data_IF_687301814908
#
_entry.id   IF_687301814908
#
_cell.length_a   1.000
_cell.length_b   1.000
_cell.length_c   1.000
_cell.angle_alpha   90.00
_cell.angle_beta   90.00
_cell.angle_gamma   90.00
#
_symmetry.space_group_name_H-M   'P 1'
#
loop_
_entity.id
_entity.type
_entity.pdbx_description
1 polymer ?
#
# COMPACT_ATOMS: atom_id res chain seq x y z
N UNK A 1 -54.88 -19.26 -3.64
CA UNK A 1 -53.78 -19.49 -2.07
C UNK A 1 -54.01 -17.37 -2.23
N UNK A 2 -54.20 -17.05 -1.19
CA UNK A 2 -53.87 -15.68 -0.45
C UNK A 2 -53.21 -15.63 0.36
N UNK A 3 -52.26 -14.69 0.66
CA UNK A 3 -51.32 -13.59 1.23
C UNK A 3 -51.05 -12.88 1.02
N UNK A 4 -49.76 -12.17 1.89
CA UNK A 4 -49.29 -10.64 2.27
C UNK A 4 -48.32 -10.82 0.31
N UNK A 5 -48.27 -11.88 0.13
CA UNK A 5 -47.09 -11.65 -0.91
C UNK A 5 -48.04 -12.15 -2.22
N UNK A 6 -48.85 -12.25 -2.55
CA UNK A 6 -50.04 -11.91 -3.21
C UNK A 6 -50.78 -11.03 -3.75
N UNK A 7 -50.54 -9.82 -2.97
CA UNK A 7 -51.23 -8.17 -3.10
C UNK A 7 -50.65 -7.37 -3.44
N UNK A 8 -50.82 -6.66 -4.69
CA UNK A 8 -50.66 -5.71 -5.11
C UNK A 8 -49.88 -4.52 -4.33
N UNK A 9 -48.82 -3.91 -4.47
CA UNK A 9 -48.41 -3.30 -3.44
C UNK A 9 -47.40 -3.55 -2.77
N UNK A 10 -46.66 -2.17 -1.61
CA UNK A 10 -45.11 -2.28 -1.37
C UNK A 10 -45.07 -4.06 -0.40
N UNK A 11 -44.24 -4.93 -0.83
CA UNK A 11 -44.33 -6.13 0.12
C UNK A 11 -43.43 -6.02 1.58
N UNK A 12 -43.40 -6.85 2.48
CA UNK A 12 -42.56 -6.69 3.25
C UNK A 12 -40.99 -6.21 2.89
N UNK A 13 -40.64 -5.51 3.63
CA UNK A 13 -38.71 -4.80 4.03
C UNK A 13 -37.84 -6.13 3.94
N UNK A 14 -36.96 -6.04 2.93
CA UNK A 14 -35.68 -7.16 2.93
C UNK A 14 -35.17 -7.22 4.21
N UNK A 15 -35.19 -8.32 4.91
CA UNK A 15 -34.64 -8.56 6.71
C UNK A 15 -35.33 -8.21 7.67
N UNK A 16 -36.87 -8.12 7.36
CA UNK A 16 -38.03 -8.25 8.61
C UNK A 16 -38.14 -9.62 8.42
N UNK A 17 -38.47 -10.24 9.70
CA UNK A 17 -38.38 -11.42 10.74
C UNK A 17 -40.11 -11.73 10.96
N UNK A 18 -40.80 -10.95 10.90
CA UNK A 18 -42.04 -11.76 11.10
C UNK A 18 -42.73 -10.51 12.35
N UNK A 19 -41.55 -9.61 12.82
CA UNK A 19 -41.77 -9.46 14.13
C UNK A 19 -40.60 -9.63 15.57
N UNK A 20 -39.94 -10.56 15.13
CA UNK A 20 -38.63 -10.78 15.95
C UNK A 20 -37.92 -9.60 15.65
N UNK A 21 -37.00 -9.50 16.64
CA UNK A 21 -35.74 -8.58 16.24
C UNK A 21 -34.92 -9.23 15.11
N UNK A 22 -34.83 -8.63 13.91
CA UNK A 22 -34.13 -8.83 13.28
C UNK A 22 -32.07 -9.08 13.80
N UNK A 23 -31.89 -10.52 12.58
CA UNK A 23 -30.95 -10.14 12.36
C UNK A 23 -29.02 -9.85 12.68
N UNK A 24 -29.81 -8.19 11.78
CA UNK A 24 -28.60 -7.17 11.38
C UNK A 24 -28.82 -6.32 12.65
N UNK A 25 -30.25 -6.40 13.75
CA UNK A 25 -29.96 -5.81 15.15
C UNK A 25 -29.50 -6.71 15.77
N UNK A 26 -29.14 -7.95 16.01
CA UNK A 26 -29.11 -8.99 16.93
C UNK A 26 -27.23 -8.56 17.18
N UNK A 27 -26.71 -8.39 15.87
CA UNK A 27 -25.09 -8.60 15.47
C UNK A 27 -24.43 -7.25 15.91
N UNK A 28 -23.60 -7.17 17.06
CA UNK A 28 -22.58 -6.08 17.31
C UNK A 28 -22.45 -5.66 15.62
N UNK A 29 -22.17 -3.93 15.57
CA UNK A 29 -21.70 -3.09 14.41
C UNK A 29 -20.50 -3.45 14.31
N UNK A 30 -19.74 -3.43 13.22
CA UNK A 30 -18.41 -3.65 12.72
C UNK A 30 -17.24 -2.76 13.67
N UNK A 31 -16.29 -3.18 14.18
CA UNK A 31 -15.20 -3.08 14.56
C UNK A 31 -15.06 -1.35 13.78
N UNK A 32 -13.92 -0.32 14.58
CA UNK A 32 -13.93 1.02 13.85
C UNK A 32 -15.34 1.76 13.32
N UNK A 33 -16.14 1.02 12.55
CA UNK A 33 -17.25 1.47 11.79
C UNK A 33 -18.15 2.15 13.18
N UNK A 34 -18.58 1.54 13.98
CA UNK A 34 -19.25 1.71 15.16
C UNK A 34 -18.93 2.80 15.61
N UNK A 35 -17.62 3.35 16.12
CA UNK A 35 -17.10 4.68 16.81
C UNK A 35 -16.90 5.69 16.00
N UNK A 36 -17.18 5.32 14.68
CA UNK A 36 -17.46 6.65 13.96
C UNK A 36 -15.39 6.88 13.26
N UNK A 37 -14.77 6.00 13.02
CA UNK A 37 -13.28 5.72 12.88
C UNK A 37 -13.48 5.79 11.81
N UNK A 38 -12.44 6.15 10.61
CA UNK A 38 -12.50 6.49 9.19
C UNK A 38 -11.75 5.06 8.68
N UNK A 39 -12.55 4.80 7.56
CA UNK A 39 -12.20 3.42 6.87
C UNK A 39 -10.50 3.47 6.05
N UNK A 40 -10.49 2.30 6.42
CA UNK A 40 -8.70 2.36 5.71
C UNK A 40 -8.83 2.28 4.62
N UNK A 41 -8.44 3.25 3.87
CA UNK A 41 -8.22 2.96 2.11
C UNK A 41 -7.10 2.40 1.35
N UNK A 42 -6.71 2.39 0.45
CA UNK A 42 -5.39 1.78 -0.19
C UNK A 42 -4.51 3.01 -0.41
N UNK A 43 -3.50 2.79 0.26
CA UNK A 43 -2.72 4.53 -0.17
C UNK A 43 -1.53 3.93 -1.37
N UNK A 44 -1.21 2.77 -2.36
CA UNK A 44 -0.56 2.74 -3.31
C UNK A 44 -1.69 2.02 -4.17
N UNK A 45 -1.14 1.45 -5.24
CA UNK A 45 -1.45 0.59 -6.55
C UNK A 45 -0.45 -0.19 -6.11
N UNK A 46 -1.22 -1.39 -5.87
CA UNK A 46 -0.42 -3.05 -5.88
C UNK A 46 0.24 -3.52 -7.37
N UNK A 47 1.16 -4.19 -7.40
CA UNK A 47 1.45 -4.40 -8.59
C UNK A 47 2.64 -5.81 -8.61
N UNK A 48 2.69 -6.72 -8.62
CA UNK A 48 3.25 -8.39 -8.18
C UNK A 48 4.15 -7.97 -9.44
N UNK A 49 5.25 -8.66 -8.79
CA UNK A 49 6.46 -9.80 -10.41
C UNK A 49 5.62 -10.62 -10.85
N UNK A 50 4.82 -12.11 -10.89
CA UNK A 50 4.01 -12.38 -11.59
C UNK A 50 3.45 -11.94 -12.71
N UNK A 51 2.85 -10.44 -12.40
CA UNK A 51 2.40 -9.53 -13.48
C UNK A 51 3.18 -8.97 -14.51
N UNK A 52 4.23 -8.69 -14.20
CA UNK A 52 5.33 -8.51 -14.88
C UNK A 52 5.96 -8.81 -15.51
N UNK A 53 6.03 -10.82 -15.05
CA UNK A 53 6.56 -11.71 -16.57
C UNK A 53 5.62 -11.88 -16.95
N UNK A 54 3.92 -11.72 -17.09
CA UNK A 54 2.72 -11.83 -17.97
C UNK A 54 2.91 -10.45 -18.55
N UNK A 55 2.94 -9.87 -18.30
CA UNK A 55 3.00 -8.42 -19.41
C UNK A 55 4.39 -8.15 -20.23
N UNK A 56 5.42 -9.58 -20.73
CA UNK A 56 6.10 -9.37 -21.43
C UNK A 56 7.09 -8.65 -21.72
N UNK A 57 7.67 -8.44 -20.43
CA UNK A 57 8.81 -7.06 -20.50
C UNK A 57 9.83 -8.04 -20.70
N UNK A 58 10.97 -6.92 -21.52
CA UNK A 58 12.14 -7.50 -21.97
C UNK A 58 13.47 -7.09 -20.90
N UNK A 59 14.91 -7.62 -21.38
CA UNK A 59 15.82 -6.96 -20.73
C UNK A 59 15.94 -5.33 -21.09
N UNK A 60 16.30 -4.71 -20.25
CA UNK A 60 16.18 -3.20 -19.82
C UNK A 60 14.75 -2.07 -20.28
N UNK A 61 13.73 -3.03 -19.84
CA UNK A 61 12.54 -2.21 -20.25
C UNK A 61 12.23 -1.43 -19.03
N UNK A 62 11.89 -0.31 -18.80
CA UNK A 62 11.23 0.64 -17.90
C UNK A 62 9.69 0.45 -16.95
N UNK A 63 9.88 0.00 -16.09
CA UNK A 63 8.62 -0.21 -15.35
C UNK A 63 7.90 1.12 -14.53
N UNK A 64 7.33 1.73 -14.96
CA UNK A 64 6.63 3.15 -14.18
C UNK A 64 5.17 3.00 -14.35
N UNK A 65 4.70 3.96 -13.51
CA UNK A 65 3.30 4.08 -14.03
C UNK A 65 2.49 4.26 -15.05
N UNK A 66 3.43 5.55 -16.10
CA UNK A 66 3.10 5.25 -17.67
C UNK A 66 3.38 4.25 -18.08
N UNK A 67 4.64 3.66 -18.09
CA UNK A 67 4.49 2.25 -18.75
C UNK A 67 3.60 1.08 -18.78
N UNK A 68 3.04 0.92 -17.33
CA UNK A 68 2.06 0.11 -17.27
C UNK A 68 0.67 0.24 -17.67
N UNK A 69 0.38 1.66 -17.42
CA UNK A 69 -0.51 2.37 -18.27
C UNK A 69 -0.87 1.90 -19.67
N UNK A 70 -0.15 2.22 -20.59
CA UNK A 70 0.26 2.03 -21.94
C UNK A 70 0.02 0.76 -22.81
N UNK A 71 0.82 -0.16 -21.51
CA UNK A 71 0.52 -1.43 -21.95
C UNK A 71 -0.80 -1.94 -21.32
N UNK A 72 -1.67 -1.26 -20.81
CA UNK A 72 -2.93 -1.84 -20.09
C UNK A 72 -2.93 -2.89 -19.00
N UNK A 73 -1.98 -3.30 -18.64
CA UNK A 73 -1.57 -3.73 -17.27
C UNK A 73 -2.40 -3.29 -16.15
N UNK A 74 -2.20 -2.03 -15.72
CA UNK A 74 -2.82 -0.91 -15.08
C UNK A 74 -4.12 -0.30 -15.75
N UNK A 75 -5.30 -0.29 -15.20
CA UNK A 75 -6.33 0.85 -15.77
C UNK A 75 -6.79 1.64 -14.17
N UNK A 76 -5.88 2.57 -13.20
CA UNK A 76 -6.13 3.47 -12.14
C UNK A 76 -7.18 4.28 -12.78
N UNK A 77 -8.20 4.35 -11.72
CA UNK A 77 -9.18 5.14 -11.80
C UNK A 77 -9.46 5.88 -10.62
N UNK A 78 -10.32 7.11 -10.82
CA UNK A 78 -10.50 7.84 -9.88
C UNK A 78 -9.50 8.23 -8.77
N UNK A 79 -9.91 7.93 -7.43
CA UNK A 79 -8.22 8.08 -6.73
C UNK A 79 -7.53 7.72 -6.56
N UNK A 80 -7.20 6.01 -7.35
CA UNK A 80 -6.12 5.66 -7.77
C UNK A 80 -5.06 6.20 -8.82
N UNK A 81 -5.30 7.05 -9.44
CA UNK A 81 -4.79 8.03 -10.39
C UNK A 81 -3.59 8.80 -9.64
N UNK A 82 -4.06 8.93 -8.32
CA UNK A 82 -3.08 9.89 -7.64
C UNK A 82 -2.52 9.34 -6.51
N UNK A 83 -2.52 7.87 -6.29
CA UNK A 83 -1.60 7.23 -5.93
C UNK A 83 -0.53 6.47 -6.32
N UNK A 84 0.91 6.22 -5.58
CA UNK A 84 2.21 6.27 -6.31
C UNK A 84 2.03 4.59 -6.24
N UNK A 85 3.00 3.85 -7.09
CA UNK A 85 3.30 2.35 -7.58
C UNK A 85 3.65 1.52 -6.18
N UNK A 86 2.85 0.78 -5.76
CA UNK A 86 4.10 -0.26 -4.94
C UNK A 86 4.47 -1.91 -5.64
N UNK A 87 5.55 -1.95 -5.49
CA UNK A 87 5.80 -3.60 -6.19
C UNK A 87 5.74 -4.54 -5.19
N UNK A 88 5.15 -5.46 -5.10
CA UNK A 88 5.59 -6.99 -4.67
C UNK A 88 6.13 -7.99 -4.92
N UNK A 89 6.48 -8.99 -4.24
CA UNK A 89 7.45 -9.92 -4.40
C UNK A 89 6.90 -11.10 -4.76
N UNK A 90 5.37 -11.44 -4.88
CA UNK A 90 4.61 -12.41 -5.62
C UNK A 90 4.84 -12.25 -6.58
N UNK A 91 5.75 -14.20 -7.15
CA UNK A 91 6.25 -14.92 -8.67
C UNK A 91 7.77 -13.99 -8.64
N UNK A 92 8.46 -15.02 -9.07
CA UNK A 92 9.89 -14.53 -9.80
C UNK A 92 10.46 -14.49 -10.96
N UNK A 93 11.89 -13.43 -11.02
CA UNK A 93 11.78 -12.96 -12.33
C UNK A 93 13.06 -12.80 -12.75
N UNK A 94 13.24 -13.44 -13.86
CA UNK A 94 14.10 -13.44 -14.61
C UNK A 94 14.94 -12.66 -15.40
N UNK A 95 14.15 -11.55 -15.25
CA UNK A 95 14.45 -10.13 -16.71
C UNK A 95 15.07 -9.33 -16.09
N UNK A 96 15.83 -8.70 -16.54
CA UNK A 96 16.70 -7.48 -15.81
C UNK A 96 15.63 -6.05 -16.18
N UNK A 97 15.27 -5.77 -15.39
CA UNK A 97 14.30 -4.49 -15.96
C UNK A 97 14.89 -2.94 -14.90
N UNK A 98 14.28 -1.99 -15.27
CA UNK A 98 14.67 -0.66 -14.54
C UNK A 98 13.43 -0.04 -14.28
N UNK A 99 13.15 -0.29 -12.58
CA UNK A 99 11.55 -0.22 -11.59
C UNK A 99 11.94 0.95 -10.92
N UNK A 100 10.81 2.06 -11.32
CA UNK A 100 10.57 3.30 -11.14
C UNK A 100 9.20 3.00 -10.04
N UNK A 101 9.11 2.76 -8.54
CA UNK A 101 8.15 2.95 -7.94
C UNK A 101 8.03 3.84 -6.57
N UNK A 102 7.35 3.86 -6.23
CA UNK A 102 7.22 5.19 -5.06
C UNK A 102 7.21 4.37 -3.53
N UNK A 103 7.28 2.85 -3.73
CA UNK A 103 7.48 1.64 -2.50
C UNK A 103 7.70 0.64 -3.25
N UNK A 104 8.79 -0.52 -2.18
CA UNK A 104 8.58 -1.78 -2.50
C UNK A 104 8.51 -2.27 -1.60
N UNK A 105 7.92 -3.63 -1.10
CA UNK A 105 8.43 -4.48 -0.32
C UNK A 105 9.24 -5.33 -0.21
N UNK A 106 9.65 -5.33 1.16
CA UNK A 106 10.85 -6.14 1.82
C UNK A 106 11.57 -7.14 0.60
N UNK A 107 10.49 -8.38 0.58
CA UNK A 107 10.03 -9.30 -0.39
C UNK A 107 10.68 -9.18 -1.64
N UNK A 108 10.15 -8.13 -2.36
CA UNK A 108 10.55 -7.39 -3.69
C UNK A 108 12.01 -6.89 -3.98
N UNK A 109 12.13 -6.56 -2.84
CA UNK A 109 14.18 -5.70 -2.97
C UNK A 109 14.78 -7.15 -3.35
N UNK A 110 14.80 -7.31 -2.46
CA UNK A 110 15.44 -8.55 -2.20
C UNK A 110 15.37 -9.77 -3.58
N UNK A 111 14.46 -9.90 -3.91
CA UNK A 111 14.15 -10.62 -5.38
C UNK A 111 14.72 -9.92 -6.50
N UNK A 112 14.18 -8.46 -6.29
CA UNK A 112 15.02 -7.94 -7.59
C UNK A 112 16.86 -7.38 -7.63
N UNK A 113 16.92 -7.16 -6.49
CA UNK A 113 18.15 -7.20 -6.74
C UNK A 113 19.57 -8.28 -6.61
N UNK A 114 18.63 -9.26 -6.45
CA UNK A 114 19.20 -11.11 -6.64
C UNK A 114 19.05 -11.36 -8.21
N UNK A 115 18.00 -10.58 -8.71
CA UNK A 115 17.38 -10.39 -10.91
C UNK A 115 19.00 -9.36 -11.05
N UNK A 116 19.32 -8.47 -10.18
CA UNK A 116 20.21 -7.50 -10.67
C UNK A 116 19.31 -6.13 -11.39
N UNK A 117 18.61 -6.25 -11.10
CA UNK A 117 17.66 -5.27 -11.59
C UNK A 117 17.74 -3.88 -10.95
N UNK A 118 17.70 -2.25 -11.65
CA UNK A 118 17.73 -0.96 -10.96
C UNK A 118 16.42 -0.40 -10.08
N UNK A 119 16.75 -0.29 -8.98
CA UNK A 119 15.68 0.43 -8.57
C UNK A 119 15.51 1.47 -8.25
N UNK A 120 14.76 2.03 -8.42
CA UNK A 120 14.14 3.86 -8.36
C UNK A 120 13.10 4.34 -7.51
N UNK A 121 13.61 4.29 -6.42
CA UNK A 121 12.67 4.95 -5.57
C UNK A 121 12.20 6.76 -5.69
N UNK A 122 11.12 6.66 -5.77
CA UNK A 122 10.40 8.16 -6.36
C UNK A 122 10.54 8.87 -4.50
N UNK A 123 10.82 10.25 -4.70
CA UNK A 123 10.79 10.50 -3.42
C UNK A 123 9.18 10.98 -3.49
N UNK A 124 9.07 10.97 -2.02
CA UNK A 124 7.61 11.26 -1.68
C UNK A 124 7.41 13.01 -1.42
N UNK A 125 6.04 13.64 -1.44
CA UNK A 125 6.07 14.66 -1.17
C UNK A 125 6.10 15.66 -0.21
N UNK A 126 6.77 16.41 -0.16
CA UNK A 126 7.35 17.06 1.28
C UNK A 126 6.26 17.34 2.41
N UNK A 127 6.48 16.72 3.04
CA UNK A 127 5.47 16.57 4.60
C UNK A 127 6.03 18.85 4.75
N UNK A 128 4.66 19.46 5.23
CA UNK A 128 5.56 20.66 5.72
C UNK A 128 5.65 20.70 7.22
N UNK A 129 6.78 21.05 7.59
CA UNK A 129 7.35 20.81 9.09
C UNK A 129 7.96 22.35 9.95
N UNK A 130 7.10 22.67 10.78
CA UNK A 130 7.78 23.35 11.76
C UNK A 130 9.16 23.56 11.80
N UNK A 131 9.71 25.06 11.98
CA UNK A 131 11.32 25.26 12.49
C UNK A 131 12.09 24.71 13.48
N UNK A 132 10.42 24.56 14.56
CA UNK A 132 11.36 24.63 16.08
C UNK A 132 11.48 22.34 15.65
N UNK A 133 10.21 21.81 14.96
CA UNK A 133 10.77 20.59 14.49
C UNK A 133 11.78 19.98 14.62
N UNK A 134 12.19 20.93 13.32
CA UNK A 134 13.45 20.67 12.57
C UNK A 134 14.43 20.91 13.16
N UNK A 135 14.14 21.86 14.26
CA UNK A 135 15.71 21.88 15.16
C UNK A 135 15.85 21.20 15.71
N UNK A 136 15.14 20.34 16.66
CA UNK A 136 14.88 19.39 17.62
C UNK A 136 15.35 18.01 16.77
N UNK A 137 14.97 17.66 15.89
CA UNK A 137 15.28 16.84 15.00
C UNK A 137 16.84 16.51 14.42
N UNK A 138 17.26 17.68 14.28
CA UNK A 138 18.85 18.21 13.83
C UNK A 138 19.39 18.08 15.64
N UNK A 139 18.96 18.38 16.64
CA UNK A 139 19.73 18.36 17.63
C UNK A 139 19.48 16.62 18.03
N UNK A 140 18.90 15.77 17.71
CA UNK A 140 18.54 14.41 18.04
C UNK A 140 19.88 13.43 17.37
N UNK A 141 19.73 13.99 15.50
CA UNK A 141 20.67 13.35 14.87
C UNK A 141 21.89 13.63 15.26
N UNK A 142 22.28 15.24 16.03
CA UNK A 142 23.65 15.54 16.47
C UNK A 142 23.89 14.50 17.08
N UNK A 143 23.14 14.02 18.55
CA UNK A 143 23.48 13.35 19.75
C UNK A 143 23.78 11.74 19.37
N UNK A 144 23.07 11.24 18.33
CA UNK A 144 23.00 9.88 17.98
C UNK A 144 24.52 9.85 17.30
N UNK A 145 24.88 11.16 16.38
CA UNK A 145 25.71 10.85 15.55
C UNK A 145 26.95 11.03 16.45
N UNK A 146 27.36 11.73 17.40
CA UNK A 146 28.28 12.16 18.67
C UNK A 146 28.49 10.87 19.38
N UNK A 147 27.06 10.16 19.73
CA UNK A 147 27.12 8.59 20.62
C UNK A 147 27.97 7.76 19.85
N UNK A 148 26.97 7.59 18.40
CA UNK A 148 28.04 6.52 17.75
C UNK A 148 29.52 6.57 17.51
N UNK A 149 29.27 7.83 17.15
CA UNK A 149 31.13 8.24 17.11
C UNK A 149 31.84 7.74 18.13
N UNK A 150 31.22 8.25 19.46
CA UNK A 150 31.97 7.71 20.86
C UNK A 150 32.38 6.01 20.83
N UNK A 151 31.57 5.28 20.50
CA UNK A 151 31.14 4.23 20.55
C UNK A 151 32.34 3.51 19.74
N UNK A 152 32.54 3.91 18.23
CA UNK A 152 33.09 3.54 17.70
C UNK A 152 35.06 3.53 17.97
N UNK A 153 35.12 4.60 18.85
CA UNK A 153 36.22 5.04 19.50
C UNK A 153 36.42 4.01 20.64
N UNK A 154 35.49 3.47 21.41
CA UNK A 154 35.57 3.25 22.23
C UNK A 154 35.81 1.19 22.30
N UNK A 155 35.65 0.94 21.08
CA UNK A 155 35.53 -0.75 20.77
C UNK A 155 37.04 -0.78 19.93
N UNK A 156 37.99 0.25 19.25
CA UNK A 156 38.91 0.17 18.52
C UNK A 156 39.80 0.14 19.61
N UNK A 157 39.57 0.69 20.68
CA UNK A 157 40.87 0.98 21.83
C UNK A 157 40.96 -0.18 22.67
N UNK A 158 39.80 -0.79 22.81
CA UNK A 158 40.19 -2.49 23.35
C UNK A 158 40.50 -3.96 22.22
N UNK A 159 41.12 -3.32 21.45
CA UNK A 159 42.26 -4.62 20.61
C UNK A 159 43.73 -4.58 20.63
#
# INVERSE_FOLDING_TARGET
MRGQKSRSGPGVRRGFEGGQMPLYRRLPKLRGIAGGMHIGLPKYVPFNLRDIVQGGFKDGDEISLESLKSRGLINPSGRERKLPLKILGDGDLSVKLNIKAGAFSSAAKEKLEAAGCTLTVLPKRKKWLPAAYVKNQARAEEYFSKKKGGAVESDEATT
#
